data_IF_540869329708
#
_entry.id   IF_540869329708
#
_cell.length_a   1.000
_cell.length_b   1.000
_cell.length_c   1.000
_cell.angle_alpha   90.00
_cell.angle_beta   90.00
_cell.angle_gamma   90.00
#
_symmetry.space_group_name_H-M   'P 1'
#
loop_
_entity.id
_entity.type
_entity.pdbx_description
1 polymer ?
#
# COMPACT_ATOMS: atom_id res chain seq x y z
N UNK A 1 5.24 -20.56 17.67
CA UNK A 1 6.70 -20.64 16.28
C UNK A 1 5.80 -21.71 15.17
N UNK A 2 5.60 -22.97 15.48
CA UNK A 2 4.98 -23.56 13.81
C UNK A 2 3.90 -22.76 13.31
N UNK A 3 2.40 -22.05 14.01
CA UNK A 3 1.50 -21.96 13.21
C UNK A 3 2.24 -20.02 12.76
N UNK A 4 3.35 -19.37 12.68
CA UNK A 4 3.38 -18.44 12.70
C UNK A 4 4.57 -18.61 11.23
N UNK A 5 5.46 -19.87 11.12
CA UNK A 5 5.70 -20.17 10.73
C UNK A 5 5.12 -20.84 9.09
N UNK A 6 4.14 -21.43 9.35
CA UNK A 6 2.90 -21.61 8.59
C UNK A 6 2.13 -20.47 7.50
N UNK A 7 1.50 -19.62 8.85
CA UNK A 7 1.06 -17.96 7.96
C UNK A 7 1.91 -17.97 7.43
N UNK A 8 3.60 -17.43 7.68
CA UNK A 8 4.57 -17.18 6.96
C UNK A 8 4.77 -17.61 5.27
N UNK A 9 5.02 -18.89 5.52
CA UNK A 9 4.70 -19.99 3.99
C UNK A 9 3.27 -19.44 3.58
N UNK A 10 2.26 -19.16 4.06
CA UNK A 10 0.90 -18.91 3.09
C UNK A 10 0.72 -17.56 2.91
N UNK A 11 1.50 -16.67 3.32
CA UNK A 11 1.53 -15.11 2.85
C UNK A 11 2.49 -15.35 1.57
N UNK A 12 3.21 -15.61 1.76
CA UNK A 12 4.46 -15.77 0.67
C UNK A 12 4.15 -16.41 -0.88
N UNK A 13 3.31 -17.79 -0.27
CA UNK A 13 2.85 -18.82 -1.58
C UNK A 13 1.65 -17.97 -2.55
N UNK A 14 0.88 -17.78 -1.51
CA UNK A 14 -0.85 -16.94 -1.63
C UNK A 14 -0.20 -15.60 -2.65
N UNK A 15 0.99 -15.15 -1.59
CA UNK A 15 1.15 -13.62 -2.57
C UNK A 15 2.00 -13.87 -3.92
N UNK A 16 2.60 -15.04 -4.31
CA UNK A 16 3.72 -15.26 -5.55
C UNK A 16 2.14 -15.96 -6.65
N UNK A 17 1.36 -16.26 -5.99
CA UNK A 17 -0.22 -17.03 -7.12
C UNK A 17 -0.73 -15.72 -7.52
N UNK A 18 -0.72 -14.48 -6.19
CA UNK A 18 -1.17 -12.85 -7.30
C UNK A 18 -0.34 -12.39 -7.96
N UNK A 19 -0.96 -11.91 -9.70
CA UNK A 19 -2.29 -11.10 -9.48
C UNK A 19 -3.39 -11.57 -9.85
N UNK A 20 -3.73 -13.42 -10.05
CA UNK A 20 -4.24 -14.35 -10.91
C UNK A 20 -5.73 -14.23 -9.56
N UNK A 21 -5.27 -14.45 -8.24
CA UNK A 21 -6.56 -14.83 -7.62
C UNK A 21 -7.22 -14.22 -6.48
N UNK A 22 -6.28 -12.60 -6.63
CA UNK A 22 -7.10 -11.61 -4.93
C UNK A 22 -8.23 -11.01 -6.39
N UNK A 23 -8.41 -11.15 -7.37
CA UNK A 23 -9.97 -11.08 -7.88
C UNK A 23 -10.93 -11.88 -7.83
N UNK A 24 -10.23 -13.23 -7.24
CA UNK A 24 -11.61 -14.33 -6.46
C UNK A 24 -11.13 -14.06 -5.19
N UNK A 25 -12.83 -14.45 -4.71
CA UNK A 25 -12.72 -14.19 -3.40
C UNK A 25 -12.03 -15.35 -2.32
N UNK A 26 -11.68 -15.99 -3.16
CA UNK A 26 -10.72 -17.70 -2.45
C UNK A 26 -9.74 -16.57 -1.88
N UNK A 27 -8.54 -15.87 -2.53
CA UNK A 27 -7.41 -15.65 -2.07
C UNK A 27 -7.85 -14.59 -0.57
N UNK A 28 -8.63 -13.79 -0.47
CA UNK A 28 -9.30 -12.99 0.77
C UNK A 28 -9.30 -14.08 1.63
N UNK A 29 -10.50 -15.03 1.29
CA UNK A 29 -10.64 -15.85 2.50
C UNK A 29 -9.89 -17.22 3.11
N UNK A 30 -8.63 -17.11 2.04
CA UNK A 30 -7.37 -18.06 2.82
C UNK A 30 -6.60 -17.26 3.60
N UNK A 31 -6.73 -15.22 3.37
CA UNK A 31 -5.70 -14.82 3.85
C UNK A 31 -6.49 -14.10 5.13
N UNK A 32 -7.56 -14.68 5.46
CA UNK A 32 -8.47 -14.31 6.63
C UNK A 32 -8.06 -14.93 7.97
N UNK A 33 -7.01 -16.14 8.16
CA UNK A 33 -6.36 -16.53 8.89
C UNK A 33 -5.15 -15.34 9.45
N UNK A 34 -4.75 -15.07 8.66
CA UNK A 34 -3.13 -14.30 8.43
C UNK A 34 -4.00 -12.83 9.50
N UNK A 35 -5.16 -12.27 8.47
CA UNK A 35 -5.44 -11.25 9.38
C UNK A 35 -5.99 -11.36 10.56
N UNK A 36 -6.87 -12.67 11.10
CA UNK A 36 -7.12 -12.77 11.90
C UNK A 36 -5.69 -12.80 13.19
N UNK A 37 -4.77 -13.58 12.45
CA UNK A 37 -3.64 -13.54 13.57
C UNK A 37 -3.37 -12.07 14.18
N UNK A 38 -2.76 -11.38 12.78
CA UNK A 38 -2.30 -9.95 12.61
C UNK A 38 -3.21 -9.14 13.57
N UNK A 39 -4.64 -9.38 13.92
CA UNK A 39 -5.62 -7.97 14.55
C UNK A 39 -5.43 -8.43 15.83
N UNK A 40 -5.21 -10.03 16.56
CA UNK A 40 -5.22 -10.43 17.73
C UNK A 40 -3.49 -9.57 18.20
N UNK A 41 -2.38 -10.48 17.59
CA UNK A 41 -1.11 -10.58 17.97
C UNK A 41 -0.66 -8.91 18.18
N UNK A 42 -0.26 -8.10 16.89
CA UNK A 42 0.05 -6.73 16.79
C UNK A 42 -0.61 -5.98 16.20
N UNK A 43 -1.81 -6.02 16.62
CA UNK A 43 -2.63 -4.44 16.99
C UNK A 43 -2.97 -4.38 18.08
N UNK A 44 -2.56 -3.02 18.46
CA UNK A 44 -2.51 -2.92 20.12
C UNK A 44 -3.77 -1.70 19.88
N UNK A 45 -4.99 -1.77 20.38
CA UNK A 45 -6.44 -1.63 20.27
C UNK A 45 -6.13 -0.35 21.41
N UNK A 46 -4.80 0.87 21.14
CA UNK A 46 -5.36 2.18 21.94
C UNK A 46 -5.99 2.93 20.93
N UNK A 47 -6.93 3.34 22.28
CA UNK A 47 -7.74 4.98 21.83
C UNK A 47 -7.02 5.77 21.72
N UNK A 48 -6.46 6.14 20.65
CA UNK A 48 -6.32 7.41 20.20
C UNK A 48 -6.98 8.46 20.63
N UNK A 49 -6.55 9.91 21.03
CA UNK A 49 -7.10 11.20 21.13
C UNK A 49 -7.45 11.42 20.03
N UNK A 50 -8.52 12.43 19.84
CA UNK A 50 -8.80 13.21 18.66
C UNK A 50 -7.89 13.68 17.92
N UNK A 51 -7.09 14.58 18.57
CA UNK A 51 -5.87 15.09 17.99
C UNK A 51 -4.56 14.46 17.68
N UNK A 52 -4.40 13.31 18.05
CA UNK A 52 -3.03 12.57 18.12
C UNK A 52 -3.86 11.80 16.51
N UNK A 53 -5.14 11.30 16.51
CA UNK A 53 -6.12 10.57 15.32
C UNK A 53 -5.47 12.07 14.24
N UNK A 54 -6.14 12.94 14.06
CA UNK A 54 -5.90 14.16 13.08
C UNK A 54 -4.56 14.18 12.78
N UNK A 55 -3.73 14.46 13.72
CA UNK A 55 -1.95 14.57 13.23
C UNK A 55 -1.39 13.24 12.60
N UNK A 56 -1.80 12.02 12.97
CA UNK A 56 -1.56 10.92 12.08
C UNK A 56 -1.82 11.38 10.46
N UNK A 57 -3.59 11.11 10.68
CA UNK A 57 -3.71 11.39 9.49
C UNK A 57 -3.25 12.38 8.38
N UNK A 58 -3.14 13.56 9.31
CA UNK A 58 -2.55 14.57 7.85
C UNK A 58 -1.28 14.86 8.14
N UNK A 59 -0.28 14.03 9.13
CA UNK A 59 1.03 13.63 8.50
C UNK A 59 1.10 12.40 7.71
N UNK A 60 0.09 11.24 7.36
CA UNK A 60 0.68 10.26 6.54
C UNK A 60 -0.15 11.24 5.04
N UNK A 61 -1.07 12.00 5.32
CA UNK A 61 -1.41 12.68 3.86
C UNK A 61 -0.31 13.09 3.10
N UNK A 62 0.38 14.14 4.11
CA UNK A 62 1.69 15.05 3.62
C UNK A 62 2.87 13.91 3.31
N UNK A 63 2.82 13.13 4.28
CA UNK A 63 4.30 12.57 3.59
C UNK A 63 3.47 11.32 1.93
N UNK A 64 1.93 11.35 2.39
CA UNK A 64 1.95 10.13 0.83
C UNK A 64 2.14 10.99 -0.49
N UNK A 65 1.96 12.73 -0.36
CA UNK A 65 2.01 13.48 -1.16
C UNK A 65 3.46 13.75 -1.51
N UNK A 66 4.61 13.85 -0.16
CA UNK A 66 5.41 14.12 -0.33
C UNK A 66 6.20 13.16 -1.32
N UNK A 67 5.73 11.76 -1.18
CA UNK A 67 6.76 10.72 -1.45
C UNK A 67 6.43 10.00 -2.86
N UNK A 68 4.94 10.69 -3.23
CA UNK A 68 4.53 10.52 -4.88
C UNK A 68 5.50 11.42 -5.65
N UNK A 69 5.40 13.06 -5.15
CA UNK A 69 5.62 14.21 -6.11
C UNK A 69 7.32 13.90 -5.93
N UNK A 70 8.17 13.19 -4.50
CA UNK A 70 9.21 12.91 -4.89
C UNK A 70 9.80 11.61 -6.06
N UNK A 71 8.96 10.95 -5.97
CA UNK A 71 9.08 9.94 -6.76
C UNK A 71 8.56 10.18 -7.94
N UNK A 72 7.64 11.04 -8.34
CA UNK A 72 6.83 11.40 -10.05
C UNK A 72 8.08 11.46 -11.38
N UNK A 73 9.15 12.31 -11.00
CA UNK A 73 10.87 11.77 -11.90
C UNK A 73 10.91 10.91 -12.52
N UNK A 74 10.67 9.55 -11.75
CA UNK A 74 11.44 7.92 -11.89
C UNK A 74 9.81 7.67 -11.87
N UNK A 75 8.59 7.96 -12.19
CA UNK A 75 7.50 7.58 -12.34
C UNK A 75 6.70 7.98 -13.01
N UNK A 76 7.01 9.24 -14.23
CA UNK A 76 6.06 9.77 -14.87
C UNK A 76 7.27 10.28 -15.49
N UNK A 77 6.80 10.54 -17.23
CA UNK A 77 7.53 10.69 -18.52
C UNK A 77 7.21 12.58 -18.44
N UNK A 78 5.79 12.57 -17.70
CA UNK A 78 5.42 14.16 -17.36
C UNK A 78 5.04 14.52 -16.03
N UNK A 79 6.02 14.31 -14.98
CA UNK A 79 5.59 15.08 -13.96
C UNK A 79 4.70 16.54 -13.64
N UNK A 80 4.52 17.35 -14.68
CA UNK A 80 3.82 18.11 -13.92
C UNK A 80 2.21 18.11 -14.38
N UNK A 81 2.37 16.96 -15.65
CA UNK A 81 0.83 17.11 -16.39
C UNK A 81 0.14 16.52 -15.05
N UNK A 82 1.17 15.17 -14.76
CA UNK A 82 0.67 13.94 -13.69
C UNK A 82 -0.67 14.78 -12.27
N UNK A 83 0.41 15.63 -11.73
CA UNK A 83 -0.07 16.36 -11.14
C UNK A 83 -1.17 17.61 -11.27
N UNK A 84 -1.65 18.18 -12.47
CA UNK A 84 -2.65 18.35 -12.46
C UNK A 84 -4.06 17.49 -12.86
N UNK A 85 -3.15 16.29 -13.23
CA UNK A 85 -4.57 15.72 -14.10
C UNK A 85 -4.88 14.59 -12.70
N UNK A 86 -3.79 14.67 -11.76
CA UNK A 86 -4.36 14.30 -10.22
C UNK A 86 -5.14 15.15 -9.51
N UNK A 87 -5.40 16.29 -9.69
CA UNK A 87 -5.86 17.31 -8.72
C UNK A 87 -7.34 17.37 -9.54
N UNK A 88 -7.25 17.16 -11.03
CA UNK A 88 -8.23 17.17 -11.35
C UNK A 88 -9.53 16.27 -11.77
N UNK A 89 -8.58 14.79 -11.43
CA UNK A 89 -9.39 13.66 -11.74
C UNK A 89 -9.37 13.49 -9.96
N UNK A 90 -9.18 14.16 -8.66
CA UNK A 90 -9.88 14.41 -7.52
C UNK A 90 -11.36 14.90 -7.64
N UNK A 91 -12.33 15.69 -8.36
CA UNK A 91 -13.32 15.95 -8.86
C UNK A 91 -14.16 15.23 -9.27
N UNK A 92 -13.93 14.71 -9.77
CA UNK A 92 -14.22 13.17 -10.46
C UNK A 92 -14.82 12.03 -9.85
N UNK A 93 -13.45 12.23 -8.77
CA UNK A 93 -13.54 10.73 -7.97
C UNK A 93 -14.43 10.66 -6.87
N UNK A 94 -15.15 11.86 -6.68
CA UNK A 94 -16.68 11.74 -6.04
C UNK A 94 -17.81 11.00 -6.42
N UNK A 95 -17.83 10.93 -7.89
CA UNK A 95 -19.00 10.16 -8.63
C UNK A 95 -18.46 8.58 -8.79
N UNK A 96 -17.33 8.12 -8.61
CA UNK A 96 -17.00 7.12 -8.17
C UNK A 96 -16.71 6.44 -6.79
N UNK A 97 -17.51 6.69 -5.90
CA UNK A 97 -16.98 5.86 -4.53
C UNK A 97 -17.03 4.49 -4.37
N UNK A 98 -17.53 3.82 -4.85
CA UNK A 98 -17.37 2.14 -4.71
C UNK A 98 -15.72 2.25 -5.25
N UNK A 99 -15.14 2.74 -5.94
CA UNK A 99 -13.47 2.51 -6.22
C UNK A 99 -12.77 3.30 -4.93
N UNK A 100 -13.36 4.05 -4.52
CA UNK A 100 -12.48 4.80 -3.38
C UNK A 100 -12.71 4.22 -2.25
N UNK A 101 -13.76 3.28 -1.88
CA UNK A 101 -13.96 2.07 -0.78
C UNK A 101 -13.35 1.02 -1.39
N UNK A 102 -13.16 0.42 -2.70
CA UNK A 102 -12.12 -0.45 -2.94
C UNK A 102 -10.75 -0.18 -2.45
N UNK A 103 -10.35 0.80 -2.77
CA UNK A 103 -8.95 1.25 -2.58
C UNK A 103 -8.73 1.25 -0.97
N UNK A 104 -9.88 1.98 -0.61
CA UNK A 104 -9.52 1.86 1.42
C UNK A 104 -9.60 0.86 1.93
N UNK A 105 -10.46 -0.32 1.36
CA UNK A 105 -9.99 -1.92 1.76
C UNK A 105 -8.80 -2.37 1.37
N UNK A 106 -8.38 -2.07 0.10
CA UNK A 106 -7.16 -3.05 -0.55
C UNK A 106 -6.20 -2.56 0.06
N UNK A 107 -5.77 -1.21 0.54
CA UNK A 107 -4.88 -0.36 1.07
C UNK A 107 -5.12 -1.12 2.46
N UNK A 108 -5.75 -0.93 2.80
CA UNK A 108 -5.60 -1.79 4.37
C UNK A 108 -4.99 -2.94 4.67
N UNK A 109 -5.77 -3.95 3.62
CA UNK A 109 -5.91 -5.15 3.64
C UNK A 109 -4.07 -5.80 3.13
N UNK A 110 -3.49 -4.91 1.96
CA UNK A 110 -2.39 -4.55 1.83
C UNK A 110 -1.05 -4.78 2.70
N UNK A 111 -1.27 -3.57 3.83
CA UNK A 111 -0.76 -2.93 5.19
C UNK A 111 -0.90 -3.87 6.11
N UNK A 112 -1.82 -4.30 6.57
CA UNK A 112 -1.70 -5.54 7.37
C UNK A 112 -0.87 -6.79 7.56
N UNK A 113 -1.19 -7.01 5.86
CA UNK A 113 -0.47 -8.77 5.39
C UNK A 113 1.34 -8.47 5.25
N UNK A 114 1.51 -6.70 4.61
CA UNK A 114 2.68 -6.55 4.18
C UNK A 114 3.69 -5.69 5.27
N UNK A 115 2.89 -5.07 6.60
CA UNK A 115 3.64 -4.37 7.07
C UNK A 115 3.09 -4.52 8.23
N UNK A 116 2.15 -5.45 9.01
CA UNK A 116 2.46 -5.36 10.30
C UNK A 116 2.19 -7.12 10.71
N UNK A 117 1.90 -8.03 9.58
CA UNK A 117 2.10 -9.26 9.34
C UNK A 117 3.51 -9.68 9.05
N UNK A 118 4.31 -9.60 8.03
CA UNK A 118 5.38 -9.60 6.68
C UNK A 118 6.20 -9.32 7.54
N UNK A 119 6.15 -8.04 7.72
CA UNK A 119 7.30 -7.01 7.89
C UNK A 119 7.37 -7.69 9.79
N UNK A 120 6.42 -7.74 10.75
CA UNK A 120 6.64 -7.85 12.11
C UNK A 120 7.18 -9.31 12.51
N UNK A 121 7.04 -10.04 11.40
CA UNK A 121 7.61 -11.64 11.56
C UNK A 121 8.70 -12.05 11.39
N UNK A 122 9.33 -11.05 10.08
CA UNK A 122 10.62 -11.14 10.03
C UNK A 122 11.77 -10.28 10.91
N UNK A 123 11.08 -9.05 11.76
CA UNK A 123 11.73 -8.64 12.77
C UNK A 123 12.48 -9.58 14.03
N UNK A 124 11.29 -10.86 14.05
CA UNK A 124 11.87 -11.88 15.22
C UNK A 124 13.40 -12.71 15.14
N UNK A 125 13.43 -12.43 13.43
CA UNK A 125 14.48 -13.54 13.07
C UNK A 125 15.96 -12.61 12.44
N UNK A 126 15.58 -11.37 11.56
CA UNK A 126 16.01 -10.14 11.23
C UNK A 126 16.53 -9.13 11.28
N UNK A 127 17.21 -8.31 11.09
CA UNK A 127 17.57 -6.93 11.55
C UNK A 127 16.76 -6.36 10.67
N UNK A 128 16.41 -5.13 11.33
CA UNK A 128 15.07 -4.50 10.71
C UNK A 128 15.52 -3.68 8.99
N UNK A 129 16.52 -3.40 8.93
CA UNK A 129 16.89 -3.27 7.33
C UNK A 129 16.89 -4.42 6.27
N UNK A 130 17.33 -5.69 7.50
CA UNK A 130 17.05 -7.25 6.24
C UNK A 130 15.27 -7.51 6.15
N UNK A 131 14.82 -7.20 7.08
CA UNK A 131 13.18 -7.23 7.22
C UNK A 131 12.72 -6.29 6.39
N UNK A 132 12.56 -4.72 6.41
CA UNK A 132 12.56 -3.97 5.72
C UNK A 132 12.68 -4.32 4.31
N UNK A 133 14.19 -4.64 3.50
CA UNK A 133 14.31 -4.80 2.01
C UNK A 133 13.65 -6.13 1.80
N UNK A 134 13.59 -6.95 2.59
CA UNK A 134 13.17 -8.82 2.14
C UNK A 134 11.85 -8.28 1.65
N UNK A 135 10.81 -7.55 2.72
CA UNK A 135 9.41 -6.81 2.54
C UNK A 135 9.37 -6.47 0.98
N UNK A 136 10.11 -5.47 1.15
CA UNK A 136 9.96 -4.96 0.01
C UNK A 136 10.07 -4.88 -1.66
N UNK A 137 11.23 -6.54 -1.58
CA UNK A 137 11.35 -7.28 -2.59
C UNK A 137 10.15 -8.09 -3.23
N UNK A 138 9.91 -8.76 -1.72
CA UNK A 138 8.58 -9.30 -2.05
C UNK A 138 7.49 -8.88 -2.24
N UNK A 139 6.73 -7.62 -1.85
CA UNK A 139 5.49 -7.07 -1.97
C UNK A 139 6.15 -6.18 -3.82
N UNK A 140 7.04 -5.87 -4.20
CA UNK A 140 7.55 -5.22 -5.66
C UNK A 140 7.35 -6.03 -6.67
N UNK A 141 7.78 -7.55 -6.42
CA UNK A 141 7.74 -8.89 -7.22
C UNK A 141 6.53 -9.35 -7.25
N UNK A 142 5.52 -9.34 -6.93
CA UNK A 142 4.12 -9.88 -6.62
C UNK A 142 3.58 -8.88 -7.39
N UNK A 143 3.57 -7.29 -7.31
CA UNK A 143 3.20 -6.50 -8.37
C UNK A 143 3.41 -6.24 -9.93
N UNK A 144 5.08 -6.63 -10.04
CA UNK A 144 5.41 -6.90 -11.26
C UNK A 144 4.72 -7.12 -12.66
N UNK A 145 3.68 -8.49 -12.81
CA UNK A 145 2.93 -8.54 -13.39
C UNK A 145 2.10 -7.70 -14.07
N UNK A 146 1.71 -6.57 -12.51
CA UNK A 146 0.49 -5.97 -13.12
C UNK A 146 0.83 -4.63 -13.93
N UNK A 147 2.39 -4.41 -13.82
CA UNK A 147 2.59 -3.00 -14.40
C UNK A 147 3.75 -3.17 -15.65
N UNK A 148 3.38 -3.06 -16.96
CA UNK A 148 4.68 -3.62 -18.13
C UNK A 148 5.86 -2.87 -17.61
N UNK A 149 6.69 -3.56 -17.89
CA UNK A 149 8.20 -3.08 -17.81
C UNK A 149 8.91 -1.77 -18.11
N UNK A 150 9.22 -1.05 -17.47
CA UNK A 150 9.80 0.08 -16.89
C UNK A 150 10.34 0.79 -15.99
N UNK A 151 10.47 2.57 -16.00
CA UNK A 151 10.94 3.12 -14.82
C UNK A 151 10.03 3.18 -13.24
N UNK A 152 8.83 2.51 -13.97
CA UNK A 152 7.89 2.56 -12.41
C UNK A 152 7.94 1.05 -11.80
N UNK A 153 9.20 0.32 -11.64
CA UNK A 153 9.80 -0.43 -11.20
C UNK A 153 10.31 -0.56 -9.99
N UNK A 154 11.21 0.76 -10.28
CA UNK A 154 12.06 1.07 -8.96
C UNK A 154 11.35 1.92 -8.01
N UNK A 155 10.64 3.04 -8.60
CA UNK A 155 9.89 3.75 -7.69
C UNK A 155 9.00 3.07 -6.90
N UNK A 156 8.27 1.93 -7.81
CA UNK A 156 7.13 1.11 -6.53
C UNK A 156 8.55 0.22 -5.33
N UNK A 157 9.70 0.03 -5.82
CA UNK A 157 10.24 -0.51 -4.74
C UNK A 157 10.64 -0.16 -3.37
N UNK A 158 10.99 1.69 -4.17
CA UNK A 158 11.47 2.96 -3.17
C UNK A 158 10.33 2.62 -1.93
N UNK A 159 9.63 3.19 -2.50
CA UNK A 159 8.02 3.50 -2.29
C UNK A 159 7.68 2.15 -1.39
N UNK A 160 8.03 1.48 -1.35
CA UNK A 160 7.78 -0.09 -0.82
C UNK A 160 8.06 -0.16 0.57
N UNK A 161 9.61 0.32 0.64
CA UNK A 161 10.89 0.39 1.76
C UNK A 161 10.54 1.40 2.40
N UNK A 162 10.22 2.47 1.76
CA UNK A 162 9.88 3.71 2.75
C UNK A 162 8.42 3.56 3.56
N UNK A 163 7.83 2.84 3.19
CA UNK A 163 6.70 2.67 4.15
C UNK A 163 7.01 1.50 4.96
N UNK A 164 7.70 0.44 4.60
CA UNK A 164 8.36 -0.43 5.48
C UNK A 164 9.18 0.43 6.80
N UNK A 165 10.11 1.41 6.35
CA UNK A 165 10.87 2.56 7.93
C UNK A 165 9.56 3.15 8.19
N UNK A 166 8.69 3.50 7.75
CA UNK A 166 7.79 4.58 8.39
C UNK A 166 6.77 3.37 9.29
N UNK A 167 6.77 2.16 8.74
CA UNK A 167 6.03 1.11 9.93
C UNK A 167 6.84 0.99 11.06
N UNK A 168 8.25 0.28 10.59
CA UNK A 168 9.35 0.21 11.69
C UNK A 168 9.34 1.08 13.04
N UNK A 169 9.44 2.71 12.52
CA UNK A 169 9.56 3.73 13.10
C UNK A 169 8.48 4.38 13.89
N UNK A 170 7.12 4.63 13.59
CA UNK A 170 6.26 4.76 14.32
C UNK A 170 5.02 4.08 14.31
N UNK A 171 5.61 2.59 14.62
CA UNK A 171 4.34 1.30 15.10
C UNK A 171 3.00 1.51 14.40
N UNK A 172 2.84 2.64 13.44
CA UNK A 172 1.38 2.62 13.35
C UNK A 172 1.20 2.40 12.16
N UNK A 173 -0.19 1.20 11.86
CA UNK A 173 -0.67 1.00 11.05
C UNK A 173 -1.07 2.07 9.86
N UNK A 174 -1.98 2.73 10.59
CA UNK A 174 -2.81 3.71 10.51
C UNK A 174 -2.17 4.92 9.85
N UNK A 175 -0.73 5.29 10.27
CA UNK A 175 0.02 5.85 9.48
C UNK A 175 0.41 5.28 8.24
N UNK A 176 1.01 4.33 7.74
CA UNK A 176 1.65 3.96 6.79
C UNK A 176 0.17 3.23 5.92
N UNK A 177 -0.99 2.70 5.96
CA UNK A 177 -2.19 2.89 5.63
C UNK A 177 -2.58 4.44 4.92
N UNK A 178 -2.78 5.49 5.50
CA UNK A 178 -2.80 6.40 4.90
C UNK A 178 -2.13 7.19 3.81
N UNK A 179 -0.65 6.48 3.81
CA UNK A 179 0.42 6.81 3.09
C UNK A 179 0.31 6.48 1.90
N UNK A 180 0.05 5.24 1.77
CA UNK A 180 -0.71 4.15 0.58
C UNK A 180 -1.83 4.30 0.29
N UNK A 181 -2.73 4.92 0.82
CA UNK A 181 -4.37 5.41 0.49
C UNK A 181 -3.98 6.46 0.05
N UNK A 182 -3.31 7.32 0.19
CA UNK A 182 -3.26 8.74 -0.39
C UNK A 182 -2.24 8.82 -1.52
N UNK A 183 -1.17 7.89 -2.22
CA UNK A 183 -0.89 7.59 -3.18
C UNK A 183 -1.87 6.90 -4.12
N UNK A 184 -2.13 5.91 -3.61
CA UNK A 184 -3.26 5.11 -4.35
C UNK A 184 -4.49 6.02 -5.33
N UNK A 185 -5.11 7.16 -4.34
CA UNK A 185 -6.14 7.87 -4.39
C UNK A 185 -5.00 8.67 -5.60
N UNK A 186 -4.36 9.33 -5.62
CA UNK A 186 -3.58 10.50 -6.33
C UNK A 186 -3.83 9.59 -7.69
N UNK A 187 -2.45 8.39 -8.12
CA UNK A 187 -2.44 7.52 -9.11
C UNK A 187 -3.96 7.49 -9.62
N UNK A 188 -5.02 7.11 -9.17
CA UNK A 188 -6.32 6.85 -9.63
C UNK A 188 -6.75 8.29 -10.02
N UNK A 189 -7.04 9.16 -9.12
CA UNK A 189 -7.08 10.60 -9.78
C UNK A 189 -7.10 10.93 -11.21
N UNK A 190 -6.07 10.66 -10.95
CA UNK A 190 -4.76 11.06 -12.66
C UNK A 190 -5.43 10.24 -13.85
N UNK A 191 -5.49 8.55 -13.71
CA UNK A 191 -6.09 7.67 -14.72
C UNK A 191 -7.36 8.11 -15.09
N UNK A 192 -8.16 8.51 -13.77
CA UNK A 192 -9.76 8.89 -14.71
C UNK A 192 -9.61 10.08 -15.09
N UNK A 193 -9.09 11.17 -14.90
CA UNK A 193 -8.93 12.44 -15.87
C UNK A 193 -7.85 12.42 -17.10
N UNK A 194 -7.68 11.55 -17.08
CA UNK A 194 -7.28 11.28 -18.56
C UNK A 194 -7.88 10.25 -19.20
N UNK A 195 -8.93 9.16 -19.21
CA UNK A 195 -9.82 8.93 -19.40
C UNK A 195 -11.42 9.62 -20.14
N UNK A 196 -11.87 10.78 -19.09
CA UNK A 196 -12.33 11.73 -19.59
C UNK A 196 -12.17 12.53 -20.47
N UNK A 197 -10.62 12.87 -20.30
CA UNK A 197 -9.93 13.89 -21.39
C UNK A 197 -10.10 12.80 -22.83
N UNK A 198 -9.44 12.03 -22.72
CA UNK A 198 -10.20 10.92 -23.92
C UNK A 198 -10.79 10.77 -24.86
N UNK A 199 -12.73 10.37 -23.71
CA UNK A 199 -13.91 10.53 -24.41
C UNK A 199 -13.93 11.45 -25.09
N UNK A 200 -13.65 12.93 -24.82
CA UNK A 200 -13.87 14.26 -25.54
C UNK A 200 -13.48 14.83 -26.46
N UNK A 201 -12.42 14.02 -27.29
CA UNK A 201 -11.66 14.22 -27.93
C UNK A 201 -11.50 12.96 -29.39
#
# INVERSE_FOLDING_TARGET
MFLLAFLFCLVVALSFLYPKVIGDRFGFIMMLPVIAYTTFYYLDWQLLSLLHFIAIVLGGIGVGIGLLVAGLPLSSPQPKQFIVDSVRGFRVLKDHKNYLLFQLGMTCYEELIWRVFLVSSLLLALPAWAAICLSSVLFWTVHEENRPLGWHSLEFFIFAALLGVSYVVTESLLFVWIIHLTRNVLILSESLSEKEGASLG
#
